data_IF_477110781987
#
_entry.id   IF_477110781987
#
_cell.length_a   1.000
_cell.length_b   1.000
_cell.length_c   1.000
_cell.angle_alpha   90.00
_cell.angle_beta   90.00
_cell.angle_gamma   90.00
#
_symmetry.space_group_name_H-M   'P 1'
#
loop_
_entity.id
_entity.type
_entity.pdbx_description
1 polymer ?
#
# COMPACT_ATOMS: atom_id res chain seq x y z
N UNK A 1 11.81 32.04 -34.29
CA UNK A 1 11.27 31.88 -33.06
C UNK A 1 11.53 30.37 -32.29
N UNK A 2 12.48 29.80 -32.72
CA UNK A 2 13.36 29.45 -31.00
C UNK A 2 12.73 28.77 -29.90
N UNK A 3 12.97 27.51 -29.94
CA UNK A 3 14.21 26.84 -29.68
C UNK A 3 14.30 26.93 -27.64
N UNK A 4 13.65 25.73 -27.09
CA UNK A 4 14.19 25.54 -25.72
C UNK A 4 13.81 24.19 -25.42
N UNK A 5 15.14 23.42 -25.74
CA UNK A 5 15.39 21.96 -25.77
C UNK A 5 15.93 22.42 -23.92
N UNK A 6 15.40 21.10 -23.62
CA UNK A 6 16.43 20.51 -22.71
C UNK A 6 16.00 18.89 -22.21
N UNK A 7 16.64 17.68 -22.76
CA UNK A 7 16.46 16.42 -22.55
C UNK A 7 17.13 16.01 -20.85
N UNK A 8 16.65 15.35 -20.51
CA UNK A 8 17.52 14.67 -19.16
C UNK A 8 17.83 13.16 -19.44
N UNK A 9 18.79 13.13 -20.23
CA UNK A 9 19.55 11.29 -20.59
C UNK A 9 20.23 11.12 -19.35
N UNK A 10 19.68 10.15 -18.61
CA UNK A 10 20.87 9.74 -17.54
C UNK A 10 21.05 8.32 -17.77
N UNK A 11 21.91 8.02 -19.00
CA UNK A 11 22.39 6.85 -18.93
C UNK A 11 24.08 6.69 -18.27
N UNK A 12 24.55 6.36 -17.65
CA UNK A 12 26.07 6.23 -17.32
C UNK A 12 25.82 4.81 -16.79
N UNK A 13 26.37 3.99 -17.63
CA UNK A 13 27.68 3.52 -18.07
C UNK A 13 28.43 3.01 -16.74
N UNK A 14 28.18 1.08 -17.22
CA UNK A 14 28.94 0.72 -17.00
C UNK A 14 30.53 0.76 -16.84
N UNK A 15 31.32 0.12 -15.77
CA UNK A 15 32.61 0.30 -15.80
C UNK A 15 33.30 -1.34 -14.66
N UNK A 16 34.20 -2.00 -15.26
CA UNK A 16 34.28 -3.27 -14.78
C UNK A 16 35.86 -3.11 -14.37
N UNK A 17 35.57 -4.48 -13.02
CA UNK A 17 37.05 -4.78 -12.40
C UNK A 17 37.62 -4.07 -11.31
N UNK A 18 37.97 -4.72 -10.32
CA UNK A 18 38.56 -5.22 -9.46
C UNK A 18 38.60 -5.98 -8.09
N UNK A 19 38.37 -7.16 -8.14
CA UNK A 19 38.88 -7.79 -6.80
C UNK A 19 40.18 -7.36 -6.12
N UNK A 20 39.68 -7.62 -4.90
CA UNK A 20 40.93 -8.69 -4.28
C UNK A 20 40.55 -9.19 -3.28
N UNK A 21 40.72 -11.00 -2.86
CA UNK A 21 40.53 -11.61 -2.35
C UNK A 21 41.31 -11.38 -0.78
N UNK A 22 40.27 -12.13 0.23
CA UNK A 22 40.52 -11.94 1.80
C UNK A 22 39.80 -13.67 2.64
N UNK A 23 40.84 -14.28 2.74
CA UNK A 23 40.06 -15.69 3.36
C UNK A 23 39.61 -15.73 4.82
N UNK A 24 38.42 -15.30 5.27
CA UNK A 24 38.28 -16.24 6.75
C UNK A 24 37.09 -17.53 7.01
N UNK A 25 36.74 -18.56 6.93
CA UNK A 25 36.33 -19.34 7.55
C UNK A 25 36.33 -19.20 9.25
N UNK A 26 35.37 -19.59 9.70
CA UNK A 26 35.69 -20.00 11.09
C UNK A 26 33.68 -20.29 11.49
N UNK A 27 33.26 -21.60 11.23
CA UNK A 27 33.27 -22.24 12.70
C UNK A 27 32.01 -22.65 13.07
N UNK A 28 30.99 -23.25 12.87
CA UNK A 28 29.26 -23.44 13.57
C UNK A 28 30.02 -23.96 14.77
N UNK A 29 29.39 -23.37 15.99
CA UNK A 29 28.94 -24.50 17.03
C UNK A 29 27.95 -24.76 16.86
N UNK A 30 27.06 -26.43 16.88
CA UNK A 30 26.01 -26.72 17.44
C UNK A 30 26.02 -27.29 19.31
N UNK A 31 24.97 -27.01 19.65
CA UNK A 31 24.33 -27.53 21.18
C UNK A 31 24.57 -27.07 22.59
N UNK A 32 24.03 -26.36 22.88
CA UNK A 32 23.19 -27.01 24.37
C UNK A 32 22.15 -26.39 24.49
N UNK A 33 21.22 -27.40 24.78
CA UNK A 33 20.02 -26.93 25.62
C UNK A 33 20.15 -26.45 26.95
N UNK A 34 19.67 -25.31 27.63
CA UNK A 34 18.70 -24.93 28.40
C UNK A 34 18.17 -24.38 28.96
N UNK A 35 16.66 -23.79 29.34
CA UNK A 35 15.93 -23.12 29.99
C UNK A 35 15.97 -21.83 29.54
N UNK A 36 14.92 -21.59 29.17
CA UNK A 36 14.24 -19.82 28.74
C UNK A 36 13.46 -20.00 30.26
N UNK A 37 13.32 -19.38 30.92
CA UNK A 37 12.55 -18.48 31.57
C UNK A 37 12.72 -17.44 31.50
N UNK A 38 11.92 -16.41 30.51
CA UNK A 38 12.10 -14.93 30.36
C UNK A 38 10.63 -14.75 30.08
N UNK A 39 10.26 -13.32 31.48
CA UNK A 39 9.07 -13.13 31.88
C UNK A 39 8.93 -11.48 31.12
N UNK A 40 8.16 -11.97 29.39
CA UNK A 40 8.97 -10.36 29.15
C UNK A 40 7.38 -9.79 29.01
N UNK A 41 7.17 -8.80 30.69
CA UNK A 41 6.73 -7.79 29.86
C UNK A 41 6.77 -7.26 28.41
N UNK A 42 5.61 -7.06 27.50
CA UNK A 42 5.70 -6.72 26.42
C UNK A 42 4.58 -4.92 26.94
N UNK A 43 5.62 -4.14 27.39
CA UNK A 43 5.52 -2.85 27.54
C UNK A 43 5.37 -2.12 25.77
N UNK A 44 4.68 -2.57 25.07
CA UNK A 44 4.66 -2.10 23.53
C UNK A 44 3.54 -0.65 24.03
N UNK A 45 4.11 0.87 23.55
CA UNK A 45 3.14 1.31 23.59
C UNK A 45 1.62 1.49 22.74
N UNK A 46 0.93 1.52 23.80
CA UNK A 46 -0.80 1.43 23.56
C UNK A 46 -0.75 2.35 22.88
N UNK A 47 -0.73 2.29 21.34
CA UNK A 47 -2.19 3.12 20.58
C UNK A 47 -3.20 3.73 20.61
N UNK A 48 -3.28 3.92 21.55
CA UNK A 48 -4.99 3.85 22.21
C UNK A 48 -5.14 5.42 20.93
N UNK A 49 -5.76 4.69 19.63
CA UNK A 49 -6.24 5.98 19.14
C UNK A 49 -7.46 6.71 19.57
N UNK A 50 -7.68 7.10 20.01
CA UNK A 50 -9.00 8.05 20.36
C UNK A 50 -8.49 8.66 19.60
N UNK A 51 -9.63 8.04 18.54
CA UNK A 51 -10.76 8.77 17.64
C UNK A 51 -11.74 9.55 17.80
N UNK A 52 -11.60 11.00 18.45
CA UNK A 52 -12.41 11.85 19.22
C UNK A 52 -12.84 12.47 17.62
N UNK A 53 -14.00 11.85 17.35
CA UNK A 53 -15.33 11.97 16.31
C UNK A 53 -16.20 11.48 17.43
N UNK A 54 -16.66 12.78 18.45
CA UNK A 54 -17.79 13.02 19.12
C UNK A 54 -18.46 13.74 18.35
N UNK A 55 -19.31 13.25 17.76
CA UNK A 55 -20.23 14.01 17.49
C UNK A 55 -21.18 14.09 18.46
N UNK A 56 -20.82 15.15 19.05
CA UNK A 56 -21.90 15.12 20.69
C UNK A 56 -23.11 15.94 19.91
N UNK A 57 -24.03 15.47 20.00
CA UNK A 57 -25.10 16.47 19.83
C UNK A 57 -25.22 17.91 20.90
N UNK A 58 -24.87 18.71 20.24
CA UNK A 58 -24.94 19.46 21.42
C UNK A 58 -25.78 20.00 22.31
N UNK A 59 -25.63 19.99 23.57
CA UNK A 59 -26.55 19.74 24.90
C UNK A 59 -27.35 20.96 24.81
N UNK A 60 -28.07 20.91 24.71
CA UNK A 60 -28.78 22.46 24.45
C UNK A 60 -28.46 23.09 26.04
N UNK A 61 -28.10 24.43 26.42
CA UNK A 61 -27.75 25.15 27.24
C UNK A 61 -28.56 24.37 28.38
N UNK A 62 -28.58 23.15 29.39
CA UNK A 62 -28.91 23.51 30.67
C UNK A 62 -28.68 24.72 31.31
N UNK A 63 -29.50 25.44 30.95
CA UNK A 63 -30.42 26.40 32.55
C UNK A 63 -31.12 27.60 31.73
N UNK A 64 -32.50 27.07 31.26
CA UNK A 64 -33.34 28.51 31.26
C UNK A 64 -34.59 28.05 32.08
N UNK A 65 -34.21 28.47 33.31
CA UNK A 65 -35.43 28.58 33.95
C UNK A 65 -35.39 29.78 34.45
N UNK A 66 -36.34 30.02 33.51
CA UNK A 66 -37.31 31.26 33.19
C UNK A 66 -39.11 30.79 33.07
N UNK A 67 -39.00 29.79 33.81
CA UNK A 67 -41.02 29.83 34.65
C UNK A 67 -41.14 30.36 35.60
N UNK A 68 -41.67 31.86 36.27
CA UNK A 68 -42.08 32.72 36.66
C UNK A 68 -42.62 33.86 36.29
N UNK A 69 -43.31 34.23 35.92
CA UNK A 69 -44.30 34.91 36.76
C UNK A 69 -45.25 35.68 35.11
N UNK A 70 -46.54 35.56 35.12
CA UNK A 70 -47.47 36.52 34.62
C UNK A 70 -47.02 37.88 34.87
N UNK A 71 -46.53 38.69 34.04
CA UNK A 71 -46.75 40.09 34.09
C UNK A 71 -46.71 41.51 33.10
N UNK A 72 -47.47 41.80 32.18
CA UNK A 72 -48.01 43.10 31.70
C UNK A 72 -47.49 42.93 30.42
N UNK A 73 -48.68 42.59 29.53
CA UNK A 73 -48.67 43.02 27.76
C UNK A 73 -47.92 44.36 27.43
N UNK A 74 -47.05 44.05 26.69
CA UNK A 74 -46.62 46.00 25.90
C UNK A 74 -44.97 45.46 25.45
N UNK A 75 -44.44 45.13 25.60
CA UNK A 75 -43.08 44.62 25.11
C UNK A 75 -42.24 43.53 24.80
N UNK A 76 -43.00 42.90 23.86
CA UNK A 76 -42.46 41.53 23.44
C UNK A 76 -41.79 41.58 22.19
N UNK A 77 -42.31 42.28 21.69
CA UNK A 77 -41.55 42.23 20.20
C UNK A 77 -40.18 42.10 19.62
N UNK A 78 -39.47 42.64 20.60
CA UNK A 78 -37.89 43.31 20.22
C UNK A 78 -37.02 42.37 21.11
N UNK A 79 -37.22 41.14 21.74
CA UNK A 79 -36.47 39.96 22.42
C UNK A 79 -36.34 38.96 21.16
N UNK A 80 -37.48 38.72 20.79
CA UNK A 80 -37.81 37.41 19.92
C UNK A 80 -36.74 37.88 18.66
N UNK A 81 -37.18 38.44 18.39
CA UNK A 81 -36.60 39.00 16.93
C UNK A 81 -35.04 38.59 16.75
N UNK A 82 -34.23 39.47 18.17
CA UNK A 82 -32.50 39.38 18.11
C UNK A 82 -32.44 37.66 18.48
N UNK A 83 -32.97 37.11 18.89
CA UNK A 83 -33.24 35.53 19.08
C UNK A 83 -32.98 34.84 17.62
N UNK A 84 -33.67 35.36 16.93
CA UNK A 84 -34.11 34.30 16.03
C UNK A 84 -33.10 34.69 15.01
N UNK A 85 -32.25 36.01 14.87
CA UNK A 85 -31.18 36.47 14.06
C UNK A 85 -30.38 35.92 14.38
N UNK A 86 -29.95 35.83 15.56
CA UNK A 86 -28.82 34.78 16.21
C UNK A 86 -28.97 33.67 15.65
N UNK A 87 -30.24 32.84 15.83
CA UNK A 87 -30.11 31.49 15.80
C UNK A 87 -29.77 31.37 14.16
N UNK A 88 -30.49 32.04 12.87
CA UNK A 88 -30.10 32.19 11.55
C UNK A 88 -28.61 32.33 11.40
N UNK A 89 -27.73 33.31 11.92
CA UNK A 89 -26.70 33.37 11.71
C UNK A 89 -25.80 31.90 12.43
N UNK A 90 -25.70 32.00 13.41
CA UNK A 90 -25.26 30.26 13.93
C UNK A 90 -25.89 29.23 12.51
N UNK A 91 -26.60 29.10 12.34
CA UNK A 91 -27.49 28.33 11.37
C UNK A 91 -26.62 28.35 10.12
N UNK A 92 -26.84 29.19 9.75
CA UNK A 92 -25.60 29.51 8.26
C UNK A 92 -24.08 29.62 8.60
N UNK A 93 -23.42 29.80 9.44
CA UNK A 93 -22.73 29.90 10.18
C UNK A 93 -21.94 27.88 10.10
N UNK A 94 -22.47 27.26 10.35
CA UNK A 94 -22.92 25.73 10.59
C UNK A 94 -22.79 25.03 8.70
N UNK A 95 -23.59 25.64 8.52
CA UNK A 95 -24.17 25.10 6.70
C UNK A 95 -22.65 25.70 6.19
N UNK A 96 -22.28 26.46 6.26
CA UNK A 96 -20.66 26.98 5.48
C UNK A 96 -19.45 26.12 6.10
N UNK A 97 -19.51 25.77 7.11
CA UNK A 97 -18.32 24.61 7.82
C UNK A 97 -18.82 23.56 7.09
N UNK A 98 -20.44 22.87 7.26
CA UNK A 98 -20.04 22.12 6.77
C UNK A 98 -19.79 21.88 5.36
N UNK A 99 -20.60 22.70 4.58
CA UNK A 99 -19.77 23.16 2.75
C UNK A 99 -18.59 22.56 2.77
N UNK A 100 -17.82 23.29 3.39
CA UNK A 100 -15.99 23.40 3.05
C UNK A 100 -15.83 21.76 3.44
N UNK A 101 -16.03 21.24 4.71
CA UNK A 101 -15.61 19.70 5.16
C UNK A 101 -16.45 18.92 4.21
N UNK A 102 -17.78 18.92 3.60
CA UNK A 102 -17.70 18.34 3.06
C UNK A 102 -17.09 18.42 1.41
N UNK A 103 -16.80 19.50 1.06
CA UNK A 103 -16.35 19.65 -0.20
C UNK A 103 -14.08 19.13 0.15
N UNK A 104 -14.13 18.98 1.13
CA UNK A 104 -12.45 18.39 1.50
C UNK A 104 -12.78 16.68 1.42
N UNK A 105 -13.53 16.23 2.26
CA UNK A 105 -14.18 14.86 2.12
C UNK A 105 -14.03 14.52 0.48
N UNK A 106 -14.86 15.06 -0.24
CA UNK A 106 -15.17 14.95 -1.65
C UNK A 106 -14.03 15.07 -2.73
N UNK A 107 -13.33 15.94 -2.48
CA UNK A 107 -11.61 15.39 -3.18
C UNK A 107 -10.81 14.44 -2.56
N UNK A 108 -10.75 14.08 -0.97
CA UNK A 108 -9.88 13.11 -0.31
C UNK A 108 -10.69 11.39 -1.09
N UNK A 109 -12.28 11.48 -1.11
CA UNK A 109 -12.88 10.45 -1.98
C UNK A 109 -12.18 10.15 -3.36
N UNK A 110 -12.39 11.40 -4.29
CA UNK A 110 -11.97 11.30 -5.75
C UNK A 110 -10.18 10.98 -5.53
N UNK A 111 -9.45 11.56 -5.09
CA UNK A 111 -7.79 11.46 -4.88
C UNK A 111 -7.76 10.18 -5.07
N UNK A 112 -8.52 9.21 -3.76
CA UNK A 112 -8.54 7.62 -3.28
C UNK A 112 -9.06 7.10 -4.59
N UNK A 113 -9.94 7.42 -5.67
CA UNK A 113 -10.75 6.53 -6.49
C UNK A 113 -9.51 6.58 -7.75
N UNK A 114 -9.23 7.68 -7.96
CA UNK A 114 -7.71 7.82 -9.04
C UNK A 114 -6.91 7.11 -8.73
N UNK A 115 -6.30 6.56 -7.11
CA UNK A 115 -5.14 5.94 -7.16
C UNK A 115 -5.79 4.94 -7.02
N UNK A 116 -7.22 4.16 -6.78
CA UNK A 116 -7.53 2.80 -7.42
C UNK A 116 -7.84 2.43 -8.31
N UNK A 117 -7.86 3.30 -9.17
CA UNK A 117 -7.89 3.24 -10.58
C UNK A 117 -6.58 3.03 -11.37
N UNK A 118 -5.27 3.66 -11.04
CA UNK A 118 -3.87 3.73 -11.50
C UNK A 118 -3.45 2.24 -10.66
N UNK A 119 -3.77 1.66 -9.27
CA UNK A 119 -3.59 0.41 -8.70
C UNK A 119 -4.01 -0.67 -10.00
N UNK A 120 -5.31 -0.74 -10.24
CA UNK A 120 -5.95 -1.63 -11.26
C UNK A 120 -5.24 -1.89 -12.10
N UNK A 121 -5.36 -0.94 -12.79
CA UNK A 121 -4.04 -1.09 -14.33
C UNK A 121 -3.22 -1.37 -14.52
N UNK A 122 -2.38 -1.04 -13.26
CA UNK A 122 -1.13 -1.29 -12.88
C UNK A 122 -1.15 -2.86 -12.80
N UNK A 123 -1.82 -3.14 -11.93
CA UNK A 123 -1.71 -4.66 -11.69
C UNK A 123 -2.57 -5.80 -12.83
N UNK A 124 -3.28 -4.82 -13.46
CA UNK A 124 -3.58 -5.95 -14.50
C UNK A 124 -2.53 -5.79 -15.73
N UNK A 125 -1.58 -4.87 -16.05
CA UNK A 125 -0.69 -4.86 -16.87
C UNK A 125 0.36 -5.85 -16.02
N UNK A 126 0.48 -5.80 -14.86
CA UNK A 126 1.65 -6.55 -14.44
C UNK A 126 0.99 -8.48 -14.39
N UNK A 127 -0.17 -8.31 -14.42
CA UNK A 127 -0.92 -9.99 -14.85
C UNK A 127 -1.01 -10.44 -16.10
N UNK A 128 -0.95 -9.61 -17.18
CA UNK A 128 -0.75 -9.91 -18.70
C UNK A 128 0.88 -10.61 -18.39
N UNK A 129 1.99 -9.42 -17.66
CA UNK A 129 3.18 -9.77 -18.58
C UNK A 129 3.85 -11.17 -17.48
N UNK A 130 3.18 -11.56 -16.23
CA UNK A 130 3.44 -12.87 -15.75
C UNK A 130 2.46 -13.78 -16.44
N UNK A 131 1.45 -13.71 -16.58
CA UNK A 131 1.16 -15.16 -17.67
C UNK A 131 1.97 -15.16 -18.71
N UNK A 132 2.12 -14.24 -19.61
CA UNK A 132 3.49 -14.66 -20.77
C UNK A 132 4.36 -15.36 -20.50
N UNK A 133 5.16 -14.53 -19.37
CA UNK A 133 6.43 -15.15 -18.60
C UNK A 133 6.02 -16.62 -18.34
N UNK A 134 4.70 -16.85 -18.06
CA UNK A 134 4.20 -18.21 -17.50
C UNK A 134 4.19 -19.06 -19.08
N UNK A 135 3.60 -18.76 -19.87
CA UNK A 135 3.42 -19.07 -20.87
C UNK A 135 4.83 -19.81 -21.82
N UNK A 136 5.87 -18.41 -21.72
CA UNK A 136 7.08 -19.17 -22.30
C UNK A 136 7.60 -19.92 -21.57
N UNK A 137 7.87 -19.90 -20.46
CA UNK A 137 8.37 -20.90 -19.34
C UNK A 137 7.96 -22.18 -19.63
N UNK A 138 6.91 -22.35 -19.57
CA UNK A 138 5.88 -23.58 -19.95
C UNK A 138 6.43 -24.40 -21.19
N UNK A 139 6.69 -23.47 -22.63
CA UNK A 139 7.19 -23.69 -23.66
C UNK A 139 8.83 -24.41 -23.56
N UNK A 140 9.76 -23.48 -23.33
CA UNK A 140 10.80 -23.52 -22.51
C UNK A 140 10.95 -25.27 -21.82
N UNK A 141 10.28 -25.68 -21.10
CA UNK A 141 10.05 -27.12 -20.40
C UNK A 141 9.43 -28.19 -21.16
N UNK A 142 8.64 -28.13 -22.31
CA UNK A 142 8.40 -28.73 -23.44
C UNK A 142 9.25 -29.05 -24.37
N UNK A 143 10.43 -27.93 -24.21
CA UNK A 143 11.18 -27.81 -25.52
C UNK A 143 12.32 -29.14 -24.48
N UNK A 144 12.54 -28.23 -23.29
CA UNK A 144 13.52 -29.13 -22.52
C UNK A 144 13.26 -30.91 -22.55
N UNK A 145 11.96 -31.21 -22.58
CA UNK A 145 11.72 -32.68 -22.49
C UNK A 145 11.90 -32.89 -23.08
N UNK A 146 11.42 -32.56 -24.91
CA UNK A 146 11.86 -32.75 -25.59
C UNK A 146 13.44 -33.43 -26.28
N UNK A 147 14.32 -32.27 -25.60
CA UNK A 147 15.54 -32.43 -25.58
C UNK A 147 16.30 -33.22 -25.04
N UNK A 148 15.70 -33.49 -24.03
CA UNK A 148 16.67 -34.94 -22.91
C UNK A 148 16.17 -36.08 -23.41
N UNK A 149 14.96 -36.15 -23.67
CA UNK A 149 14.07 -37.75 -24.46
C UNK A 149 15.34 -37.87 -25.64
N UNK A 150 15.23 -37.15 -26.34
CA UNK A 150 16.75 -37.21 -27.90
C UNK A 150 17.56 -37.64 -27.38
N UNK A 151 18.49 -36.89 -26.39
CA UNK A 151 19.83 -37.29 -26.06
C UNK A 151 20.14 -38.20 -25.01
N UNK A 152 19.02 -38.61 -24.48
CA UNK A 152 19.02 -40.30 -23.93
C UNK A 152 18.74 -41.59 -24.80
N UNK A 153 18.35 -41.16 -25.99
CA UNK A 153 17.88 -42.23 -26.65
C UNK A 153 19.48 -42.25 -27.91
N UNK A 154 20.48 -40.69 -28.00
CA UNK A 154 21.53 -40.64 -28.67
C UNK A 154 22.24 -41.45 -27.78
N UNK A 155 22.65 -40.53 -26.46
CA UNK A 155 23.61 -41.30 -25.36
C UNK A 155 23.77 -42.43 -25.62
N UNK A 156 22.79 -43.59 -25.55
CA UNK A 156 22.87 -45.34 -26.04
C UNK A 156 23.64 -45.29 -27.26
N UNK A 157 24.24 -44.68 -28.08
CA UNK A 157 24.51 -45.16 -29.34
C UNK A 157 25.83 -44.57 -29.64
N UNK A 158 26.16 -43.24 -28.94
CA UNK A 158 27.32 -43.01 -28.59
C UNK A 158 28.61 -43.37 -27.85
N UNK A 159 28.68 -44.85 -28.38
CA UNK A 159 30.31 -45.62 -28.64
C UNK A 159 31.29 -44.95 -29.15
N UNK A 160 32.44 -45.48 -28.74
CA UNK A 160 33.56 -44.66 -29.53
C UNK A 160 34.02 -46.07 -30.26
N UNK A 161 34.48 -45.16 -31.92
CA UNK A 161 34.90 -46.19 -32.78
C UNK A 161 36.03 -47.62 -32.56
N UNK A 162 37.00 -47.36 -31.54
CA UNK A 162 37.93 -48.16 -30.60
C UNK A 162 36.80 -49.02 -29.59
N UNK A 163 35.99 -48.38 -29.24
CA UNK A 163 34.96 -49.48 -28.21
C UNK A 163 34.09 -50.48 -29.44
N UNK A 164 33.90 -49.95 -30.26
CA UNK A 164 33.05 -50.63 -31.56
C UNK A 164 33.69 -51.87 -31.71
N UNK A 165 35.22 -51.42 -32.40
CA UNK A 165 35.84 -52.74 -33.02
C UNK A 165 36.44 -53.60 -31.96
N UNK A 166 36.26 -53.50 -30.48
CA UNK A 166 36.59 -54.48 -29.80
C UNK A 166 35.67 -55.67 -29.25
N UNK A 167 34.40 -55.24 -29.50
CA UNK A 167 33.17 -56.04 -28.93
C UNK A 167 32.48 -56.78 -30.42
N UNK A 168 32.87 -56.60 -31.27
CA UNK A 168 32.54 -57.12 -32.69
C UNK A 168 33.40 -58.61 -32.87
N UNK A 169 32.46 -59.72 -32.89
CA UNK A 169 32.85 -61.34 -32.67
C UNK A 169 34.27 -61.30 -33.58
#
# INVERSE_FOLDING_TARGET
>A
MEEHHKELQLLSSTNPHKAPSSSQASSWPSDSSTKFRSRDHFDGPSLDLQLSISVTPLKPPSDCVVIRRIKDYNDVKKFDSSNVEALKWHAAEQIRLAAMEKAYAERVRELSRREMELAESEFARARALWERAREEVEKAEKMKEKAIGKMDSRCLEITCQSCRQKFLP
#
